data_IF_341978601661
#
_entry.id   IF_341978601661
#
_cell.length_a   1.000
_cell.length_b   1.000
_cell.length_c   1.000
_cell.angle_alpha   90.00
_cell.angle_beta   90.00
_cell.angle_gamma   90.00
#
_symmetry.space_group_name_H-M   'P 1'
#
loop_
_entity.id
_entity.type
_entity.pdbx_description
1 polymer ?
#
# COMPACT_ATOMS: atom_id res chain seq x y z
N UNK A 1 3.11 51.68 34.91
CA UNK A 1 2.12 52.34 35.38
C UNK A 1 1.17 51.35 34.80
N UNK A 2 1.06 50.30 35.72
CA UNK A 2 0.40 48.82 35.98
C UNK A 2 0.10 48.20 36.57
N UNK A 3 0.37 49.13 38.37
CA UNK A 3 0.92 48.36 39.58
C UNK A 3 -0.41 48.94 40.22
N UNK A 4 -0.95 49.85 40.02
CA UNK A 4 -1.55 50.28 41.27
C UNK A 4 -3.41 50.83 41.17
N UNK A 5 -3.36 49.49 39.92
CA UNK A 5 -5.18 49.39 39.64
C UNK A 5 -5.74 47.96 40.46
N UNK A 6 -5.17 47.19 41.01
CA UNK A 6 -5.22 45.97 41.59
C UNK A 6 -5.23 45.80 42.93
N UNK A 7 -4.96 47.10 43.48
CA UNK A 7 -4.43 46.82 45.23
C UNK A 7 -5.88 47.50 46.16
N UNK A 8 -6.10 48.58 45.27
CA UNK A 8 -7.56 49.09 45.65
C UNK A 8 -8.64 48.67 45.39
N UNK A 9 -8.79 47.36 44.80
CA UNK A 9 -10.18 46.91 44.68
C UNK A 9 -10.49 45.56 45.64
N UNK A 10 -9.33 45.18 46.02
CA UNK A 10 -9.07 44.67 47.33
C UNK A 10 -9.87 45.01 48.44
N UNK A 11 -9.55 45.75 49.14
CA UNK A 11 -8.98 46.45 50.21
C UNK A 11 -10.66 47.60 50.49
N UNK A 12 -11.77 47.39 49.53
CA UNK A 12 -13.00 48.11 49.45
C UNK A 12 -13.93 47.19 49.80
N UNK A 13 -13.43 45.30 49.53
CA UNK A 13 -14.34 44.32 49.69
C UNK A 13 -14.21 43.83 51.28
N UNK A 14 -13.22 44.46 52.07
CA UNK A 14 -12.98 44.17 53.31
C UNK A 14 -13.73 44.89 54.45
N UNK A 15 -14.32 45.88 54.28
CA UNK A 15 -15.05 46.55 55.04
C UNK A 15 -16.25 46.43 55.19
N UNK A 16 -16.86 45.57 54.30
CA UNK A 16 -18.54 45.35 54.57
C UNK A 16 -18.98 44.07 55.16
N UNK A 17 -18.70 43.95 56.43
CA UNK A 17 -18.51 42.59 57.44
C UNK A 17 -19.08 43.55 59.16
N UNK A 18 -19.98 44.23 59.19
CA UNK A 18 -20.57 44.94 60.44
C UNK A 18 -21.88 44.65 60.06
N UNK A 19 -22.88 44.21 60.36
CA UNK A 19 -24.20 43.62 61.17
C UNK A 19 -24.94 43.03 60.28
N UNK A 20 -25.36 42.14 61.20
CA UNK A 20 -27.12 41.30 61.26
C UNK A 20 -27.90 40.84 60.38
N UNK A 21 -27.66 39.20 60.71
CA UNK A 21 -29.38 38.73 60.39
C UNK A 21 -29.87 38.84 59.22
N UNK A 22 -29.19 38.30 57.88
CA UNK A 22 -29.40 37.82 57.26
C UNK A 22 -28.72 37.07 55.77
N UNK A 23 -28.00 36.35 56.53
CA UNK A 23 -26.22 36.19 56.20
C UNK A 23 -26.07 35.05 56.18
N UNK A 24 -26.62 33.43 55.52
CA UNK A 24 -26.29 32.38 55.45
C UNK A 24 -26.82 31.85 54.28
N UNK A 25 -27.44 32.01 53.58
CA UNK A 25 -27.75 32.14 52.09
C UNK A 25 -26.81 32.79 51.15
N UNK A 26 -27.07 34.23 51.34
CA UNK A 26 -26.07 34.97 50.73
C UNK A 26 -24.85 34.66 50.53
N UNK A 27 -24.33 34.23 51.74
CA UNK A 27 -22.49 33.59 52.07
C UNK A 27 -22.48 32.66 51.36
N UNK A 28 -23.21 31.85 50.83
CA UNK A 28 -23.07 30.51 50.14
C UNK A 28 -22.86 30.67 48.46
N UNK A 29 -24.01 31.71 48.43
CA UNK A 29 -23.56 32.16 46.47
C UNK A 29 -22.66 32.94 46.13
N UNK A 30 -22.21 33.87 47.15
CA UNK A 30 -21.02 34.48 47.05
C UNK A 30 -19.58 33.80 47.13
N UNK A 31 -19.50 33.04 48.20
CA UNK A 31 -18.22 31.84 47.78
C UNK A 31 -17.79 31.02 46.79
N UNK A 32 -19.33 30.91 45.95
CA UNK A 32 -19.17 30.05 44.91
C UNK A 32 -19.35 30.84 43.94
N UNK A 33 -19.40 32.05 43.51
CA UNK A 33 -19.29 32.70 42.52
C UNK A 33 -17.66 33.41 42.22
N UNK A 34 -17.02 33.72 44.02
CA UNK A 34 -15.79 33.97 44.13
C UNK A 34 -14.86 32.73 43.46
N UNK A 35 -15.30 31.43 43.91
CA UNK A 35 -14.63 30.55 43.70
C UNK A 35 -14.44 30.03 41.88
N UNK A 36 -15.52 30.58 41.46
CA UNK A 36 -15.82 30.58 40.02
C UNK A 36 -14.50 31.53 39.39
N UNK A 37 -15.21 32.83 39.67
CA UNK A 37 -13.98 34.05 39.42
C UNK A 37 -12.27 33.85 39.63
N UNK A 38 -11.99 33.17 40.75
CA UNK A 38 -10.74 32.82 41.01
C UNK A 38 -10.22 31.92 39.76
N UNK A 39 -11.10 30.88 39.51
CA UNK A 39 -10.79 29.99 38.78
C UNK A 39 -10.22 30.09 36.92
N UNK A 40 -11.44 31.21 37.28
CA UNK A 40 -11.04 32.07 35.61
C UNK A 40 -10.58 33.02 35.76
N UNK A 41 -9.71 33.85 36.34
CA UNK A 41 -8.71 34.47 36.43
C UNK A 41 -7.83 33.74 36.73
N UNK A 42 -7.17 32.49 37.05
CA UNK A 42 -5.88 31.46 36.97
C UNK A 42 -5.60 30.54 35.69
N UNK A 43 -7.10 30.34 34.95
CA UNK A 43 -7.09 30.07 33.23
C UNK A 43 -6.59 31.24 32.36
N UNK A 44 -7.14 32.64 33.05
CA UNK A 44 -6.56 33.72 32.15
C UNK A 44 -5.30 33.80 32.03
N UNK A 45 -4.47 33.65 33.60
CA UNK A 45 -2.91 33.74 33.72
C UNK A 45 -2.33 32.89 32.88
N UNK A 46 -2.74 31.66 33.02
CA UNK A 46 -1.80 30.55 32.44
C UNK A 46 -1.75 30.38 30.60
N UNK A 47 -2.65 31.25 30.27
CA UNK A 47 -3.20 31.27 28.78
C UNK A 47 -2.39 32.75 28.28
N UNK A 48 -1.92 33.44 29.43
CA UNK A 48 -1.08 34.58 28.80
C UNK A 48 0.37 34.46 29.07
N UNK A 49 0.94 33.64 29.99
CA UNK A 49 2.00 32.66 29.95
C UNK A 49 2.43 31.32 28.98
N UNK A 50 1.22 30.65 28.52
CA UNK A 50 1.28 30.09 26.93
C UNK A 50 1.79 30.82 25.94
N UNK A 51 1.15 32.18 25.62
CA UNK A 51 1.34 33.24 24.65
C UNK A 51 2.40 33.85 24.88
N UNK A 52 3.15 34.08 26.26
CA UNK A 52 4.67 34.60 25.82
C UNK A 52 5.52 33.05 25.86
N UNK A 53 5.39 32.12 26.11
CA UNK A 53 6.41 31.21 25.90
C UNK A 53 6.36 30.92 24.20
N UNK A 54 4.96 30.92 23.56
CA UNK A 54 4.98 30.75 21.89
C UNK A 54 5.80 31.45 21.40
N UNK A 55 5.58 33.25 21.99
CA UNK A 55 6.23 34.41 21.23
C UNK A 55 7.73 33.92 21.77
N UNK A 56 7.99 33.46 22.76
CA UNK A 56 9.86 33.32 22.81
C UNK A 56 10.40 32.28 22.07
N UNK A 57 9.66 31.32 21.75
CA UNK A 57 9.63 30.10 20.80
C UNK A 57 9.76 30.60 19.44
N UNK A 58 8.95 31.60 18.97
CA UNK A 58 8.77 32.41 17.63
C UNK A 58 10.12 32.76 17.57
N UNK A 59 10.43 33.87 18.71
CA UNK A 59 11.94 34.77 18.33
C UNK A 59 13.10 34.20 18.17
N UNK A 60 13.70 33.06 19.07
CA UNK A 60 14.25 32.01 18.86
C UNK A 60 14.38 31.54 17.82
N UNK A 61 13.44 30.98 17.26
CA UNK A 61 13.23 30.35 15.83
C UNK A 61 13.54 31.02 15.14
N UNK A 62 13.52 32.62 14.96
CA UNK A 62 13.29 33.77 13.38
C UNK A 62 14.98 33.72 13.79
N UNK A 63 15.76 33.67 15.35
CA UNK A 63 17.19 33.96 15.44
C UNK A 63 17.77 33.03 14.86
N UNK A 64 17.48 31.75 14.89
CA UNK A 64 18.05 30.47 14.42
C UNK A 64 18.26 29.91 13.05
N UNK A 65 17.12 30.96 11.98
CA UNK A 65 16.54 30.74 10.97
C UNK A 65 18.26 31.63 10.14
N UNK A 66 18.50 33.30 11.14
CA UNK A 66 19.35 33.55 10.53
C UNK A 66 20.64 33.14 10.85
N UNK A 67 20.81 32.39 11.72
CA UNK A 67 22.22 31.65 11.85
C UNK A 67 22.51 30.62 11.00
N UNK A 68 21.27 29.97 10.78
CA UNK A 68 21.40 29.08 9.40
C UNK A 68 21.23 29.16 8.33
N UNK A 69 21.31 30.73 7.77
CA UNK A 69 20.98 31.64 6.66
C UNK A 69 22.85 31.92 6.60
N UNK A 70 23.26 32.27 7.78
CA UNK A 70 24.75 32.67 7.92
C UNK A 70 25.68 31.57 7.49
N UNK A 71 25.44 30.29 8.19
CA UNK A 71 26.37 29.10 8.04
C UNK A 71 26.15 29.11 6.08
N UNK A 72 24.71 28.59 5.93
CA UNK A 72 24.63 28.62 4.68
C UNK A 72 25.32 28.99 3.89
N UNK A 73 25.84 30.58 3.81
CA UNK A 73 26.59 31.13 2.75
C UNK A 73 27.84 30.96 2.98
N UNK A 74 28.44 30.67 4.56
CA UNK A 74 29.81 30.28 5.13
C UNK A 74 30.37 28.90 4.41
N UNK A 75 29.02 28.00 4.13
CA UNK A 75 29.73 26.76 3.69
C UNK A 75 29.79 26.89 2.02
N UNK A 76 29.04 27.56 1.17
CA UNK A 76 28.98 27.67 0.25
C UNK A 76 30.31 28.71 -0.42
N UNK A 77 30.64 29.31 0.35
CA UNK A 77 32.46 30.31 0.16
C UNK A 77 33.51 29.42 0.39
N UNK A 78 33.14 28.69 1.29
CA UNK A 78 34.40 27.57 1.26
C UNK A 78 34.10 26.15 0.31
N UNK A 79 33.46 25.91 -0.91
CA UNK A 79 33.48 25.41 -1.67
C UNK A 79 33.56 25.91 -2.96
N UNK A 80 33.35 27.25 -2.88
CA UNK A 80 33.60 27.87 -3.88
C UNK A 80 35.11 28.11 -3.99
N UNK A 81 34.90 28.53 -3.01
CA UNK A 81 36.92 29.07 -2.66
C UNK A 81 37.90 28.08 -2.86
N UNK A 82 37.47 26.16 -2.49
CA UNK A 82 38.11 25.17 -2.82
C UNK A 82 37.94 25.04 -4.67
N UNK A 83 36.32 25.01 -5.13
CA UNK A 83 36.24 24.94 -6.31
C UNK A 83 37.12 25.85 -7.96
N UNK A 84 37.40 27.10 -7.27
CA UNK A 84 37.67 28.54 -7.48
C UNK A 84 39.65 28.21 -7.74
N UNK A 85 40.24 27.51 -6.64
CA UNK A 85 41.75 27.27 -6.57
C UNK A 85 42.42 26.31 -7.49
N UNK A 86 41.01 25.20 -7.47
CA UNK A 86 41.64 24.12 -8.92
C UNK A 86 41.12 24.44 -9.80
N UNK A 87 40.18 25.16 -10.17
CA UNK A 87 40.03 25.83 -11.96
C UNK A 87 41.25 26.57 -12.36
N UNK A 88 42.09 27.57 -11.45
CA UNK A 88 42.87 28.44 -11.82
C UNK A 88 44.44 27.86 -12.20
N UNK A 89 44.55 26.60 -11.14
CA UNK A 89 45.91 25.58 -11.71
C UNK A 89 45.76 24.82 -12.63
N UNK A 90 45.68 25.27 -13.87
CA UNK A 90 45.48 24.59 -15.25
C UNK A 90 46.83 23.63 -15.08
N UNK A 91 46.84 22.38 -15.40
CA UNK A 91 47.33 21.68 -15.32
C UNK A 91 47.60 20.07 -13.80
N UNK A 92 47.26 19.13 -15.28
CA UNK A 92 47.63 17.72 -14.41
C UNK A 92 45.82 16.98 -14.44
N UNK A 93 46.01 15.70 -14.86
CA UNK A 93 44.59 14.78 -15.54
C UNK A 93 43.32 15.23 -14.01
N UNK A 94 42.55 15.70 -14.84
CA UNK A 94 40.80 15.05 -13.67
C UNK A 94 40.96 13.59 -13.04
N UNK A 95 40.75 14.11 -12.02
CA UNK A 95 40.93 12.84 -10.81
C UNK A 95 39.46 13.23 -10.64
N UNK A 96 39.06 14.29 -10.26
CA UNK A 96 37.67 14.92 -9.56
C UNK A 96 36.81 13.98 -9.80
N UNK A 97 36.39 13.08 -10.87
CA UNK A 97 35.66 11.68 -10.47
C UNK A 97 35.63 10.67 -9.82
N UNK A 98 36.77 10.05 -9.35
CA UNK A 98 37.17 9.54 -8.16
C UNK A 98 37.31 9.79 -7.01
N UNK A 99 37.14 11.29 -6.70
CA UNK A 99 37.34 11.63 -5.73
C UNK A 99 35.91 12.11 -5.15
N UNK A 100 34.57 12.59 -5.88
CA UNK A 100 33.61 12.76 -6.01
C UNK A 100 32.88 11.69 -5.95
N UNK A 101 33.18 10.62 -6.54
CA UNK A 101 32.87 9.15 -6.32
C UNK A 101 33.34 8.31 -4.84
N UNK A 102 34.37 8.55 -4.21
CA UNK A 102 35.08 8.47 -2.96
C UNK A 102 34.20 9.22 -2.19
N UNK A 103 33.91 10.35 -2.04
CA UNK A 103 33.22 11.32 -1.22
C UNK A 103 31.17 10.77 -1.35
N UNK A 104 31.27 10.54 -2.57
CA UNK A 104 29.82 9.56 -2.92
C UNK A 104 29.66 8.15 -1.87
N UNK A 105 30.49 7.15 -1.75
CA UNK A 105 30.59 6.38 -1.24
C UNK A 105 30.56 6.28 0.16
N UNK A 106 31.46 7.29 0.67
CA UNK A 106 30.98 7.53 2.05
C UNK A 106 29.72 8.47 2.13
N UNK A 107 28.97 8.21 2.41
CA UNK A 107 27.20 8.95 2.48
C UNK A 107 27.72 9.77 3.95
N UNK A 108 28.40 10.72 3.12
CA UNK A 108 28.27 12.01 4.13
C UNK A 108 26.94 12.51 4.86
N UNK A 109 26.79 12.16 6.34
CA UNK A 109 26.00 11.78 7.43
C UNK A 109 24.73 12.78 7.47
N UNK A 110 24.54 13.86 6.41
CA UNK A 110 23.17 14.59 6.06
C UNK A 110 23.08 14.55 4.98
N UNK A 111 21.20 14.93 4.56
CA UNK A 111 20.73 15.27 3.36
C UNK A 111 21.38 16.31 2.78
N UNK A 112 22.08 17.45 3.03
CA UNK A 112 22.58 18.29 2.54
C UNK A 112 23.85 18.46 1.80
N UNK A 113 25.04 17.19 2.17
CA UNK A 113 25.81 16.66 1.63
C UNK A 113 25.67 15.98 0.38
N UNK A 114 24.65 15.01 0.09
CA UNK A 114 24.12 14.26 -0.48
C UNK A 114 23.74 15.24 -2.05
N UNK A 115 23.04 16.31 -1.27
CA UNK A 115 22.30 17.33 -2.32
C UNK A 115 23.63 17.89 -2.77
N UNK A 116 24.41 18.59 -2.37
CA UNK A 116 25.92 18.91 -2.33
C UNK A 116 26.52 18.12 -3.82
N UNK A 117 26.92 16.64 -3.70
CA UNK A 117 27.02 15.79 -4.71
C UNK A 117 26.29 16.01 -5.80
N UNK A 118 24.92 16.16 -5.64
CA UNK A 118 23.42 16.23 -6.74
C UNK A 118 24.70 17.14 -7.64
N UNK A 119 24.13 18.58 -6.99
CA UNK A 119 24.57 19.56 -7.58
C UNK A 119 26.13 19.70 -8.45
N UNK A 120 27.07 19.12 -7.31
CA UNK A 120 28.80 18.87 -8.11
C UNK A 120 28.11 18.56 -9.54
N UNK A 121 27.84 17.31 -9.67
CA UNK A 121 27.71 16.49 -10.42
C UNK A 121 26.74 16.75 -11.61
N UNK A 122 25.49 17.38 -11.43
CA UNK A 122 25.39 18.49 -12.47
C UNK A 122 26.19 19.62 -12.91
N UNK A 123 27.19 19.95 -11.78
CA UNK A 123 28.25 21.08 -12.51
C UNK A 123 28.89 20.39 -13.61
N UNK A 124 29.72 19.27 -13.13
CA UNK A 124 30.38 18.30 -13.99
C UNK A 124 29.61 17.67 -15.15
N UNK A 125 28.32 17.82 -15.59
CA UNK A 125 27.75 16.97 -16.92
C UNK A 125 28.25 17.91 -18.19
N UNK A 126 28.78 19.42 -18.18
CA UNK A 126 29.74 19.23 -19.61
C UNK A 126 30.96 18.68 -19.50
N UNK A 127 31.92 18.03 -18.11
CA UNK A 127 33.06 17.92 -18.29
C UNK A 127 33.39 16.19 -18.29
N UNK A 128 32.26 15.67 -18.48
CA UNK A 128 32.30 14.63 -18.39
C UNK A 128 32.67 13.61 -20.27
N UNK A 129 33.40 12.65 -20.27
CA UNK A 129 33.62 11.91 -21.00
C UNK A 129 32.68 10.58 -21.30
N UNK A 130 32.60 9.43 -22.37
CA UNK A 130 31.96 8.77 -22.62
C UNK A 130 32.42 7.54 -21.77
N UNK A 131 33.64 7.69 -21.23
CA UNK A 131 34.01 6.87 -20.53
C UNK A 131 33.57 6.61 -19.20
N UNK A 132 33.35 7.93 -18.33
CA UNK A 132 32.68 7.97 -17.13
C UNK A 132 30.69 7.89 -17.20
N UNK A 133 30.56 7.88 -17.58
CA UNK A 133 28.80 7.53 -18.16
C UNK A 133 28.28 6.53 -17.46
N UNK A 134 29.13 5.10 -18.06
CA UNK A 134 28.53 4.08 -17.43
C UNK A 134 28.72 4.21 -15.69
N UNK A 135 29.70 4.58 -15.31
CA UNK A 135 30.70 4.86 -13.88
C UNK A 135 29.27 5.40 -13.14
N UNK A 136 28.79 6.88 -13.89
CA UNK A 136 27.89 7.85 -13.41
C UNK A 136 26.32 7.74 -13.58
N UNK A 137 25.86 6.17 -13.99
CA UNK A 137 24.92 6.15 -14.28
C UNK A 137 24.72 4.58 -13.72
N UNK A 138 25.31 4.11 -13.23
CA UNK A 138 25.65 3.21 -12.51
C UNK A 138 25.24 3.49 -11.21
N UNK A 139 26.05 4.64 -10.69
CA UNK A 139 25.61 5.26 -9.33
C UNK A 139 24.51 6.21 -9.12
N UNK A 140 23.95 6.90 -10.34
CA UNK A 140 22.22 7.52 -9.97
C UNK A 140 21.70 6.42 -10.46
N UNK A 141 21.15 5.41 -10.51
CA UNK A 141 20.52 4.08 -10.62
C UNK A 141 20.61 3.23 -9.60
N UNK A 142 21.86 2.95 -9.19
CA UNK A 142 21.58 1.95 -7.92
C UNK A 142 21.79 2.65 -6.30
N UNK A 143 22.48 4.15 -6.45
CA UNK A 143 22.31 4.56 -5.02
C UNK A 143 21.55 5.79 -4.72
N UNK A 144 21.94 6.39 -6.00
CA UNK A 144 21.19 8.25 -5.53
C UNK A 144 19.73 8.44 -5.80
N UNK A 145 18.83 7.52 -6.86
CA UNK A 145 17.80 7.45 -7.21
C UNK A 145 17.12 6.61 -5.45
N UNK A 146 17.59 5.89 -5.31
CA UNK A 146 17.14 5.19 -4.02
C UNK A 146 17.28 5.61 -2.55
N UNK A 147 17.60 7.36 -2.38
CA UNK A 147 17.91 8.15 -1.49
C UNK A 147 16.98 8.19 -0.74
N UNK A 148 16.67 8.22 0.85
CA UNK A 148 15.68 7.98 1.42
C UNK A 148 14.95 9.29 1.79
N UNK A 149 15.45 10.67 1.07
CA UNK A 149 15.23 11.73 1.55
C UNK A 149 14.68 12.20 -0.34
N UNK A 150 13.47 12.62 0.27
CA UNK A 150 12.59 13.03 -1.78
C UNK A 150 13.42 14.52 -2.13
N UNK A 151 13.95 15.37 -1.34
CA UNK A 151 14.36 16.09 -1.57
C UNK A 151 16.10 16.25 -2.72
N UNK A 152 17.07 15.38 -2.04
CA UNK A 152 18.09 15.00 -2.58
C UNK A 152 17.27 13.99 -3.89
N UNK A 153 16.26 13.14 -3.84
CA UNK A 153 16.55 12.23 -4.88
C UNK A 153 15.98 13.24 -6.07
N UNK A 154 14.91 14.30 -5.83
CA UNK A 154 14.86 15.32 -7.23
C UNK A 154 15.99 15.80 -7.68
N UNK A 155 17.00 16.37 -6.87
CA UNK A 155 18.36 17.00 -6.98
C UNK A 155 19.15 16.26 -7.81
N UNK A 156 19.12 14.60 -7.26
CA UNK A 156 20.06 13.95 -8.48
C UNK A 156 19.15 13.72 -9.23
N UNK A 157 17.79 14.20 -9.50
CA UNK A 157 17.53 13.54 -10.90
C UNK A 157 17.63 13.99 -11.85
N UNK A 158 17.56 15.39 -10.95
CA UNK A 158 17.72 17.01 -11.96
C UNK A 158 19.47 16.93 -12.35
N UNK A 159 20.39 16.29 -11.44
CA UNK A 159 21.52 15.86 -12.63
C UNK A 159 21.36 15.13 -13.43
N UNK A 160 21.07 14.03 -13.05
CA UNK A 160 20.65 12.64 -14.16
C UNK A 160 20.34 13.44 -15.31
N UNK A 161 18.94 14.11 -15.30
CA UNK A 161 18.53 14.50 -16.91
C UNK A 161 19.28 15.43 -17.38
N UNK A 162 19.84 16.55 -16.56
CA UNK A 162 21.05 17.21 -17.07
C UNK A 162 22.22 16.32 -17.71
N UNK A 163 22.36 15.12 -17.55
CA UNK A 163 24.08 14.79 -17.82
C UNK A 163 23.38 13.87 -19.18
N UNK A 164 22.08 13.34 -19.26
CA UNK A 164 21.64 12.57 -19.84
C UNK A 164 21.49 13.61 -21.11
N UNK A 165 20.95 14.79 -21.03
CA UNK A 165 20.53 15.94 -22.00
C UNK A 165 22.14 16.42 -22.74
N UNK A 166 23.04 16.33 -22.42
CA UNK A 166 24.27 16.78 -22.73
C UNK A 166 24.98 15.37 -23.78
N UNK A 167 25.10 14.03 -23.19
CA UNK A 167 25.29 13.32 -23.83
C UNK A 167 24.63 12.47 -24.65
N UNK A 168 23.63 12.64 -24.91
CA UNK A 168 22.30 11.47 -25.50
C UNK A 168 22.96 11.59 -26.86
N UNK A 169 23.37 12.95 -27.15
CA UNK A 169 23.39 13.19 -28.74
C UNK A 169 24.09 11.90 -29.66
N UNK A 170 25.18 11.69 -28.56
CA UNK A 170 26.64 11.03 -29.00
C UNK A 170 26.95 9.49 -28.44
N UNK A 171 25.88 9.11 -27.57
CA UNK A 171 25.92 8.25 -26.51
C UNK A 171 24.20 7.97 -26.02
N UNK A 172 23.94 7.91 -26.82
CA UNK A 172 21.99 7.24 -27.09
C UNK A 172 22.28 5.42 -26.90
N UNK A 173 22.79 5.04 -27.85
CA UNK A 173 23.14 3.27 -27.30
C UNK A 173 23.58 2.87 -26.07
N UNK A 174 25.03 3.48 -25.91
CA UNK A 174 25.15 3.04 -24.66
C UNK A 174 24.58 3.56 -23.67
N UNK A 175 23.24 4.37 -23.50
CA UNK A 175 22.21 4.59 -22.08
C UNK A 175 21.23 3.78 -22.23
N UNK A 176 20.78 3.63 -23.90
CA UNK A 176 19.48 2.84 -23.57
C UNK A 176 20.30 0.92 -23.04
N UNK A 177 21.07 0.91 -23.54
CA UNK A 177 21.99 -0.82 -23.36
C UNK A 177 22.34 -0.50 -21.69
N UNK A 178 22.53 0.76 -21.03
CA UNK A 178 22.55 0.50 -19.51
C UNK A 178 21.04 0.95 -18.78
N UNK A 179 20.30 1.52 -19.39
CA UNK A 179 19.56 1.22 -18.97
C UNK A 179 18.40 -0.29 -18.74
N UNK A 180 18.34 -0.30 -19.91
CA UNK A 180 18.07 -1.96 -19.83
C UNK A 180 18.41 -2.73 -19.33
N UNK A 181 20.24 -2.79 -19.38
CA UNK A 181 20.91 -4.32 -18.33
C UNK A 181 20.09 -3.81 -17.02
N UNK A 182 19.89 -2.69 -16.06
CA UNK A 182 19.28 -2.41 -15.12
C UNK A 182 17.85 -2.61 -14.96
N UNK A 183 17.05 -2.02 -15.78
CA UNK A 183 15.59 -2.92 -15.54
C UNK A 183 15.62 -4.11 -15.61
N UNK A 184 16.34 -4.92 -16.91
CA UNK A 184 16.47 -6.69 -16.49
C UNK A 184 17.10 -6.84 -15.75
N UNK A 185 18.16 -6.47 -15.00
CA UNK A 185 18.85 -7.11 -13.72
C UNK A 185 18.06 -7.15 -12.39
N UNK A 186 16.77 -7.07 -12.65
CA UNK A 186 15.96 -6.83 -11.61
C UNK A 186 14.47 -6.82 -11.42
N UNK A 187 14.08 -7.75 -12.68
CA UNK A 187 12.85 -8.37 -12.26
C UNK A 187 12.27 -9.23 -11.23
N UNK A 188 12.21 -8.89 -9.97
CA UNK A 188 12.48 -9.82 -9.00
C UNK A 188 10.45 -9.60 -8.83
N UNK A 189 9.79 -8.64 -9.65
CA UNK A 189 8.33 -8.21 -9.42
C UNK A 189 7.42 -9.45 -9.89
N UNK A 190 7.90 -10.41 -11.15
CA UNK A 190 7.27 -11.37 -10.99
C UNK A 190 7.09 -12.48 -9.74
N UNK A 191 7.84 -12.49 -9.11
CA UNK A 191 8.01 -12.98 -8.11
C UNK A 191 7.87 -12.27 -6.38
N UNK A 192 7.63 -11.19 -6.61
CA UNK A 192 7.23 -10.57 -5.49
C UNK A 192 5.18 -10.31 -5.97
N UNK A 193 5.24 -10.22 -6.79
CA UNK A 193 3.69 -10.53 -7.54
C UNK A 193 3.43 -11.96 -6.75
N UNK A 194 3.90 -12.95 -7.47
CA UNK A 194 3.17 -14.14 -6.73
C UNK A 194 3.43 -14.83 -5.44
N UNK A 195 4.09 -13.97 -4.94
CA UNK A 195 4.44 -14.42 -3.16
C UNK A 195 3.44 -13.58 -2.57
N UNK A 196 3.28 -12.12 -3.18
CA UNK A 196 2.05 -11.42 -2.11
C UNK A 196 0.73 -11.77 -2.78
N UNK A 197 0.25 -12.50 -3.99
CA UNK A 197 -1.04 -13.28 -4.33
C UNK A 197 -1.04 -14.28 -3.72
N UNK A 198 0.06 -15.39 -3.55
CA UNK A 198 -0.34 -16.52 -2.71
C UNK A 198 -0.69 -16.00 -1.07
N UNK A 199 0.27 -15.23 -0.52
CA UNK A 199 -0.04 -14.98 0.76
C UNK A 199 -1.29 -14.29 1.25
N UNK A 200 -1.57 -13.51 0.23
CA UNK A 200 -3.66 -12.59 0.01
C UNK A 200 -4.22 -13.84 0.25
N UNK A 201 -4.45 -15.03 -0.54
CA UNK A 201 -5.00 -16.15 -1.21
C UNK A 201 -5.30 -16.97 0.00
N UNK A 202 -3.81 -17.39 0.72
CA UNK A 202 -3.82 -18.87 1.40
C UNK A 202 -3.67 -18.14 2.76
N UNK A 203 -3.39 -16.76 3.45
CA UNK A 203 -2.73 -16.91 4.82
C UNK A 203 -4.24 -16.70 5.46
N UNK A 204 -3.81 -17.32 6.77
CA UNK A 204 -5.49 -17.44 7.39
C UNK A 204 -5.46 -15.97 8.69
N UNK A 205 -4.62 -15.39 8.35
CA UNK A 205 -4.23 -14.06 9.05
C UNK A 205 -4.91 -12.87 8.22
N UNK A 206 -5.71 -12.34 8.82
CA UNK A 206 -6.63 -11.26 8.16
C UNK A 206 -5.38 -10.15 8.10
N UNK A 207 -4.76 -9.41 9.29
CA UNK A 207 -3.19 -8.85 9.11
C UNK A 207 -2.46 -9.14 7.60
N UNK A 208 -2.15 -10.31 7.68
CA UNK A 208 -1.11 -10.81 6.56
C UNK A 208 -2.06 -10.52 5.48
N UNK A 209 -3.04 -11.07 4.95
CA UNK A 209 -3.60 -10.27 3.92
C UNK A 209 -3.89 -9.10 3.32
N UNK A 210 -4.58 -8.49 4.46
CA UNK A 210 -4.24 -6.89 4.52
C UNK A 210 -2.77 -6.45 3.93
N UNK A 211 -2.14 -6.50 4.84
CA UNK A 211 -0.64 -6.36 4.06
C UNK A 211 -0.12 -6.34 2.81
N UNK A 212 -0.61 -7.68 2.70
CA UNK A 212 -0.51 -8.27 1.14
C UNK A 212 -0.96 -7.64 0.01
N UNK A 213 -2.00 -7.20 0.42
CA UNK A 213 -3.45 -6.08 -0.20
C UNK A 213 -2.33 -5.08 -0.78
N UNK A 214 -2.00 -4.29 -0.04
CA UNK A 214 -1.88 -3.23 0.63
C UNK A 214 -0.41 -3.32 -0.02
N UNK A 215 0.40 -4.12 -0.02
CA UNK A 215 2.07 -4.69 -0.82
C UNK A 215 1.41 -4.74 -2.16
N UNK A 216 0.41 -5.02 -3.11
CA UNK A 216 0.27 -5.51 -4.18
C UNK A 216 0.04 -4.05 -4.60
N UNK A 217 -1.23 -2.96 -4.17
CA UNK A 217 -1.50 -1.89 -4.62
C UNK A 217 -0.15 -1.09 -4.76
N UNK A 218 0.70 -1.22 -4.31
CA UNK A 218 2.53 -0.94 -3.39
C UNK A 218 2.60 -1.06 -5.87
N UNK A 219 3.03 -2.22 -5.43
CA UNK A 219 3.48 -3.04 -6.78
C UNK A 219 2.58 -2.42 -8.12
N UNK A 220 1.71 -1.92 -8.05
CA UNK A 220 0.41 -1.69 -9.13
C UNK A 220 0.88 0.25 -9.35
N UNK A 221 0.96 0.37 -8.28
CA UNK A 221 1.20 1.93 -8.65
C UNK A 221 2.73 3.06 -8.69
N UNK A 222 3.74 1.57 -8.70
CA UNK A 222 5.01 1.48 -9.01
C UNK A 222 5.23 1.30 -10.19
N UNK A 223 4.70 -0.18 -10.76
CA UNK A 223 4.95 -0.51 -12.24
C UNK A 223 3.91 -0.01 -13.06
N UNK A 224 2.89 0.64 -12.46
CA UNK A 224 1.84 1.11 -13.67
C UNK A 224 0.49 0.01 -13.91
N UNK A 225 -0.36 0.62 -14.97
CA UNK A 225 -1.50 0.23 -14.92
C UNK A 225 -0.91 -1.92 -16.47
N UNK A 226 0.13 -1.57 -16.88
CA UNK A 226 0.57 -2.39 -17.36
C UNK A 226 1.05 -3.33 -17.07
N UNK A 227 1.01 -3.72 -15.43
CA UNK A 227 1.54 -4.86 -14.46
C UNK A 227 -0.26 -5.75 -14.31
N UNK A 228 -0.95 -5.15 -14.34
CA UNK A 228 -2.11 -5.82 -14.28
C UNK A 228 -2.09 -6.90 -14.99
N UNK A 229 -1.96 -6.63 -16.64
CA UNK A 229 -2.25 -7.36 -17.63
C UNK A 229 -0.95 -8.67 -18.05
N UNK A 230 0.21 -7.74 -17.63
CA UNK A 230 1.41 -8.42 -17.67
C UNK A 230 1.65 -9.74 -16.36
N UNK A 231 1.08 -9.44 -15.18
CA UNK A 231 0.87 -10.70 -14.02
C UNK A 231 -0.23 -10.97 -13.78
N UNK A 232 -1.45 -10.68 -14.71
CA UNK A 232 -2.56 -11.55 -14.44
C UNK A 232 -3.39 -11.37 -13.72
N UNK A 233 -2.84 -10.36 -12.53
CA UNK A 233 -3.38 -10.12 -11.12
C UNK A 233 -4.75 -9.65 -11.00
N UNK A 234 -5.61 -9.28 -12.29
CA UNK A 234 -6.99 -9.61 -12.47
C UNK A 234 -7.45 -10.58 -12.50
N UNK A 235 -7.39 -11.71 -13.46
CA UNK A 235 -7.26 -12.65 -13.56
C UNK A 235 -7.40 -13.28 -11.94
N UNK A 236 -6.55 -13.77 -11.75
CA UNK A 236 -6.16 -14.51 -10.53
C UNK A 236 -7.02 -14.13 -9.57
N UNK A 237 -7.19 -13.09 -9.35
CA UNK A 237 -8.48 -12.18 -8.19
C UNK A 237 -9.48 -12.53 -8.53
N UNK A 238 -10.15 -12.47 -9.65
CA UNK A 238 -11.41 -13.21 -9.89
C UNK A 238 -11.80 -14.55 -9.93
N UNK A 239 -10.73 -15.38 -10.18
CA UNK A 239 -11.06 -16.89 -10.09
C UNK A 239 -11.21 -17.31 -8.40
N UNK A 240 -9.88 -16.88 -7.70
CA UNK A 240 -10.07 -17.00 -6.41
C UNK A 240 -10.99 -16.26 -5.80
N UNK A 241 -11.86 -15.18 -6.13
CA UNK A 241 -13.16 -14.42 -5.73
C UNK A 241 -14.12 -15.68 -5.84
N UNK A 242 -14.35 -15.83 -7.38
CA UNK A 242 -15.81 -17.22 -7.57
C UNK A 242 -15.27 -18.62 -6.66
N UNK A 243 -14.16 -18.86 -7.07
CA UNK A 243 -13.96 -20.15 -6.03
C UNK A 243 -14.79 -20.04 -4.48
N UNK A 244 -14.04 -18.73 -4.26
CA UNK A 244 -14.55 -19.13 -2.43
C UNK A 244 -16.11 -18.84 -1.89
N UNK A 245 -16.34 -17.59 -3.29
CA UNK A 245 -17.76 -17.72 -2.97
C UNK A 245 -19.22 -18.73 -3.37
N UNK A 246 -18.39 -19.67 -4.44
CA UNK A 246 -19.07 -20.63 -4.89
C UNK A 246 -18.90 -21.94 -3.70
N UNK A 247 -18.32 -21.80 -2.93
CA UNK A 247 -18.02 -23.39 -1.55
C UNK A 247 -19.19 -22.21 -0.97
N UNK A 248 -19.96 -21.26 -0.43
CA UNK A 248 -21.03 -20.87 0.36
C UNK A 248 -22.10 -20.88 -0.19
N UNK A 249 -22.06 -20.74 -1.44
CA UNK A 249 -23.59 -20.88 -2.09
C UNK A 249 -23.87 -22.27 -2.73
N UNK A 250 -22.86 -22.67 -2.90
CA UNK A 250 -23.52 -24.52 -3.51
C UNK A 250 -24.34 -24.92 -2.58
N UNK A 251 -24.22 -24.90 -1.23
CA UNK A 251 -25.53 -25.33 -0.49
C UNK A 251 -26.72 -24.92 -0.67
N UNK A 252 -26.79 -23.46 -0.98
CA UNK A 252 -28.09 -22.71 -0.97
C UNK A 252 -28.48 -23.01 -2.33
N UNK A 253 -27.78 -23.46 -3.22
CA UNK A 253 -28.38 -23.88 -4.85
C UNK A 253 -28.40 -25.09 -4.37
N UNK A 254 -28.06 -26.65 -3.78
CA UNK A 254 -28.65 -27.71 -3.76
C UNK A 254 -29.71 -27.53 -3.13
N UNK A 255 -29.91 -26.61 -1.72
CA UNK A 255 -31.55 -27.03 -1.36
C UNK A 255 -32.59 -26.52 -2.30
N UNK A 256 -32.09 -25.60 -3.25
CA UNK A 256 -33.31 -25.23 -4.53
C UNK A 256 -33.51 -25.87 -5.65
N UNK A 257 -32.33 -27.00 -5.43
CA UNK A 257 -32.43 -27.65 -6.45
C UNK A 257 -33.76 -28.98 -6.08
N UNK A 258 -33.36 -29.14 -5.08
CA UNK A 258 -34.89 -29.98 -4.26
C UNK A 258 -36.03 -29.33 -4.01
N UNK A 259 -36.34 -27.84 -4.54
CA UNK A 259 -37.43 -27.06 -4.20
C UNK A 259 -38.72 -27.93 -4.59
N UNK A 260 -39.36 -27.88 -4.11
CA UNK A 260 -41.57 -28.48 -4.70
C UNK A 260 -41.50 -27.54 -5.84
N UNK A 261 -41.59 -26.57 -5.87
CA UNK A 261 -41.52 -25.42 -7.22
C UNK A 261 -40.79 -25.54 -8.31
N UNK A 262 -41.27 -26.15 -9.71
CA UNK A 262 -40.44 -25.87 -10.71
C UNK A 262 -40.06 -25.38 -11.33
N UNK A 263 -40.37 -23.52 -11.19
CA UNK A 263 -39.84 -22.06 -11.40
C UNK A 263 -38.68 -22.17 -10.34
N UNK A 264 -38.73 -22.69 -9.16
CA UNK A 264 -37.56 -22.82 -8.27
C UNK A 264 -35.96 -22.96 -8.91
N UNK A 265 -36.66 -24.44 -9.05
CA UNK A 265 -35.85 -25.09 -9.81
C UNK A 265 -35.03 -25.00 -10.94
N UNK A 266 -36.04 -23.94 -11.72
CA UNK A 266 -34.99 -24.07 -13.07
C UNK A 266 -34.47 -22.65 -13.01
N UNK A 267 -34.83 -21.68 -11.73
CA UNK A 267 -34.47 -20.43 -11.75
C UNK A 267 -32.83 -21.08 -10.78
N UNK A 268 -33.12 -22.23 -10.28
CA UNK A 268 -31.48 -22.45 -9.70
C UNK A 268 -30.60 -23.34 -9.96
N UNK A 269 -30.76 -23.97 -11.38
CA UNK A 269 -30.50 -24.57 -12.02
C UNK A 269 -30.06 -23.38 -13.29
N UNK A 270 -30.66 -22.42 -13.83
CA UNK A 270 -29.82 -21.07 -14.12
C UNK A 270 -28.57 -19.95 -13.95
N UNK A 271 -28.87 -20.29 -12.16
CA UNK A 271 -27.56 -19.47 -11.21
C UNK A 271 -26.77 -20.33 -11.06
N UNK A 272 -27.16 -21.95 -10.96
CA UNK A 272 -25.92 -22.80 -11.13
C UNK A 272 -24.90 -23.21 -12.48
N UNK A 273 -25.80 -22.84 -13.30
CA UNK A 273 -25.34 -22.81 -14.85
C UNK A 273 -23.76 -21.15 -15.03
N UNK A 274 -24.70 -20.32 -14.64
CA UNK A 274 -24.25 -19.09 -14.51
C UNK A 274 -22.41 -19.20 -13.68
N UNK A 275 -22.60 -19.51 -12.20
CA UNK A 275 -21.38 -20.35 -11.50
C UNK A 275 -21.17 -20.95 -11.59
N UNK A 276 -21.48 -22.05 -12.56
CA UNK A 276 -20.42 -23.44 -12.80
C UNK A 276 -19.32 -22.61 -14.34
N UNK A 277 -20.13 -21.57 -15.06
CA UNK A 277 -19.13 -21.30 -16.19
C UNK A 277 -18.09 -20.34 -15.71
N UNK A 278 -17.98 -20.16 -14.54
CA UNK A 278 -16.93 -19.24 -13.94
C UNK A 278 -15.57 -19.64 -13.18
N UNK A 279 -16.10 -21.21 -12.66
CA UNK A 279 -15.52 -21.92 -11.68
C UNK A 279 -14.21 -22.07 -12.11
N UNK A 280 -13.13 -22.11 -11.67
CA UNK A 280 -11.71 -22.53 -11.64
C UNK A 280 -11.52 -23.89 -11.94
N UNK A 281 -10.61 -24.45 -11.96
CA UNK A 281 -10.22 -25.78 -11.77
C UNK A 281 -9.61 -26.27 -10.49
N UNK A 282 -9.28 -25.41 -9.63
CA UNK A 282 -9.03 -25.35 -8.04
C UNK A 282 -10.89 -25.24 -7.16
N UNK A 283 -12.12 -24.80 -7.99
CA UNK A 283 -13.13 -24.42 -7.52
C UNK A 283 -13.43 -25.73 -7.80
N UNK A 284 -13.44 -26.56 -9.28
CA UNK A 284 -13.75 -27.81 -9.19
C UNK A 284 -13.58 -28.79 -7.84
N UNK A 285 -11.74 -28.47 -7.67
CA UNK A 285 -11.55 -29.36 -6.66
C UNK A 285 -11.86 -29.08 -5.48
N UNK A 286 -12.64 -28.22 -5.05
CA UNK A 286 -13.25 -27.92 -3.44
C UNK A 286 -14.47 -28.25 -4.10
N UNK A 287 -15.67 -28.13 -4.69
CA UNK A 287 -16.47 -28.19 -4.76
C UNK A 287 -16.67 -29.73 -4.82
N UNK A 288 -16.60 -30.45 -5.93
CA UNK A 288 -16.53 -32.31 -6.43
C UNK A 288 -16.76 -33.14 -5.20
N UNK A 289 -15.85 -33.06 -4.49
CA UNK A 289 -15.81 -34.30 -2.98
C UNK A 289 -17.42 -33.29 -2.07
N UNK A 290 -18.02 -32.39 -2.05
CA UNK A 290 -19.18 -32.05 -1.81
C UNK A 290 -20.78 -32.53 -2.78
N UNK A 291 -20.20 -32.41 -3.76
CA UNK A 291 -21.19 -32.99 -4.78
C UNK A 291 -20.88 -34.57 -4.47
N UNK A 292 -19.59 -35.22 -4.77
CA UNK A 292 -19.89 -36.77 -4.61
C UNK A 292 -20.67 -37.67 -3.45
N UNK A 293 -20.42 -36.80 -2.38
CA UNK A 293 -20.93 -37.07 -0.88
C UNK A 293 -22.47 -36.97 -1.65
N UNK A 294 -23.06 -36.21 -1.72
CA UNK A 294 -24.36 -36.52 -2.16
C UNK A 294 -24.98 -36.69 -3.00
N UNK A 295 -23.99 -37.38 -4.12
CA UNK A 295 -24.26 -38.65 -4.59
C UNK A 295 -24.76 -40.16 -3.81
N UNK A 296 -24.06 -40.24 -2.48
CA UNK A 296 -24.47 -41.20 -1.65
C UNK A 296 -25.55 -40.85 -0.61
N UNK A 297 -26.08 -39.95 -0.73
CA UNK A 297 -27.31 -39.55 0.38
C UNK A 297 -27.96 -40.85 0.11
N UNK A 298 -28.74 -40.79 1.37
CA UNK A 298 -29.92 -41.73 1.77
C UNK A 298 -31.08 -41.14 1.01
N UNK A 299 -31.01 -39.42 1.30
CA UNK A 299 -32.18 -39.04 0.48
C UNK A 299 -32.02 -38.47 -1.25
N UNK A 300 -33.48 -39.03 -1.62
CA UNK A 300 -33.15 -39.47 -3.18
C UNK A 300 -33.25 -37.61 -3.73
N UNK A 301 -33.72 -37.02 -3.36
CA UNK A 301 -34.00 -35.62 -3.73
C UNK A 301 -32.13 -34.81 -3.93
N UNK A 302 -31.46 -34.78 -2.36
CA UNK A 302 -30.23 -35.08 -2.18
C UNK A 302 -29.18 -35.54 -3.93
N UNK A 303 -29.55 -36.81 -3.57
CA UNK A 303 -28.90 -37.46 -4.75
C UNK A 303 -29.47 -36.79 -6.56
N UNK A 304 -30.43 -36.71 -6.57
CA UNK A 304 -31.08 -36.01 -7.52
C UNK A 304 -30.23 -34.34 -8.41
N UNK A 305 -30.16 -33.61 -7.11
CA UNK A 305 -29.54 -32.36 -6.88
C UNK A 305 -28.10 -32.56 -7.12
N UNK A 306 -27.21 -33.65 -6.54
CA UNK A 306 -25.71 -33.55 -6.71
C UNK A 306 -25.44 -34.53 -8.25
N UNK A 307 -26.61 -35.46 -8.82
CA UNK A 307 -26.09 -35.75 -9.86
C UNK A 307 -26.65 -34.41 -11.18
N UNK A 308 -27.55 -33.52 -10.92
CA UNK A 308 -27.76 -32.50 -11.97
C UNK A 308 -26.85 -31.57 -11.90
N UNK A 309 -26.06 -31.13 -10.33
CA UNK A 309 -25.06 -30.09 -10.59
C UNK A 309 -24.00 -30.25 -11.24
N UNK A 310 -23.22 -32.28 -11.21
CA UNK A 310 -22.12 -32.46 -12.17
C UNK A 310 -22.55 -32.24 -13.42
N UNK A 311 -23.93 -32.68 -14.03
CA UNK A 311 -24.13 -32.90 -15.18
C UNK A 311 -24.08 -30.98 -16.11
N UNK A 312 -24.67 -30.30 -15.13
CA UNK A 312 -24.28 -28.74 -15.26
C UNK A 312 -22.65 -28.57 -15.21
N UNK A 313 -22.05 -29.28 -14.67
CA UNK A 313 -20.33 -28.89 -14.55
C UNK A 313 -19.58 -29.68 -15.54
N UNK A 314 -20.29 -30.79 -15.71
CA UNK A 314 -19.65 -31.29 -17.24
C UNK A 314 -19.98 -30.36 -18.68
N UNK A 315 -20.95 -30.14 -18.92
CA UNK A 315 -21.30 -29.12 -20.42
C UNK A 315 -20.63 -27.98 -19.57
N UNK A 316 -20.14 -27.08 -18.95
CA UNK A 316 -19.46 -25.39 -18.71
C UNK A 316 -18.26 -25.55 -18.37
N UNK A 317 -17.65 -26.95 -17.52
CA UNK A 317 -16.00 -26.91 -17.58
C UNK A 317 -15.77 -28.67 -17.31
N UNK A 318 -15.33 -28.86 -19.08
CA UNK A 318 -15.40 -30.37 -19.28
C UNK A 318 -13.86 -30.37 -19.07
N UNK A 319 -13.12 -29.69 -19.34
CA UNK A 319 -11.84 -29.86 -19.45
C UNK A 319 -11.04 -29.87 -17.53
N UNK A 320 -11.82 -29.36 -17.06
CA UNK A 320 -11.39 -29.63 -15.63
C UNK A 320 -12.37 -30.59 -14.65
N UNK A 321 -13.02 -30.80 -15.33
CA UNK A 321 -13.96 -32.29 -15.01
C UNK A 321 -13.09 -33.29 -15.51
N UNK A 322 -12.27 -33.72 -16.95
CA UNK A 322 -11.59 -34.34 -17.14
C UNK A 322 -10.73 -35.14 -16.47
N UNK A 323 -10.15 -34.69 -16.21
CA UNK A 323 -9.45 -34.85 -14.50
C UNK A 323 -10.06 -35.76 -13.42
N UNK A 324 -11.05 -35.88 -13.21
CA UNK A 324 -11.51 -36.73 -12.17
C UNK A 324 -12.58 -37.30 -12.84
N UNK A 325 -12.77 -38.06 -13.76
CA UNK A 325 -13.47 -38.97 -14.51
C UNK A 325 -13.57 -40.01 -13.83
N UNK A 326 -12.09 -40.90 -13.61
CA UNK A 326 -11.63 -41.97 -13.13
C UNK A 326 -12.23 -42.11 -11.16
N UNK A 327 -13.01 -41.19 -10.74
CA UNK A 327 -13.59 -40.76 -9.58
C UNK A 327 -14.88 -40.71 -9.86
N UNK A 328 -15.34 -39.80 -10.89
CA UNK A 328 -16.91 -39.52 -10.53
C UNK A 328 -17.39 -40.90 -11.52
N UNK A 329 -17.31 -41.50 -12.71
CA UNK A 329 -17.11 -42.48 -13.33
C UNK A 329 -18.07 -43.49 -12.34
N UNK A 330 -17.51 -44.08 -11.65
CA UNK A 330 -18.02 -45.07 -11.04
C UNK A 330 -19.00 -45.21 -9.84
N UNK A 331 -18.84 -43.68 -9.58
CA UNK A 331 -20.26 -43.25 -9.06
C UNK A 331 -21.78 -42.92 -9.58
N UNK A 332 -21.00 -42.24 -10.40
CA UNK A 332 -22.13 -41.76 -11.66
C UNK A 332 -23.00 -43.42 -12.01
N UNK A 333 -22.10 -43.95 -12.45
CA UNK A 333 -22.49 -45.59 -12.53
C UNK A 333 -23.41 -46.42 -11.65
N UNK A 334 -23.19 -46.21 -10.29
CA UNK A 334 -23.83 -46.68 -8.77
C UNK A 334 -25.64 -45.92 -9.04
N UNK A 335 -25.31 -44.40 -8.82
CA UNK A 335 -26.61 -43.91 -9.49
C UNK A 335 -27.54 -43.79 -10.58
N UNK A 336 -26.81 -44.63 -11.46
CA UNK A 336 -27.62 -45.37 -12.65
C UNK A 336 -28.41 -46.69 -12.63
N UNK A 337 -28.03 -46.85 -11.27
CA UNK A 337 -28.54 -48.59 -10.75
C UNK A 337 -29.51 -48.29 -9.67
N UNK A 338 -29.71 -47.23 -9.29
CA UNK A 338 -30.07 -46.51 -7.90
C UNK A 338 -32.25 -46.94 -8.27
N UNK A 339 -32.59 -47.13 -6.95
CA UNK A 339 -34.05 -47.68 -7.00
C UNK A 339 -34.83 -46.79 -7.11
N UNK A 340 -34.99 -45.61 -7.35
CA UNK A 340 -35.63 -44.28 -7.15
C UNK A 340 -35.29 -43.69 -8.81
N UNK A 341 -36.67 -44.10 -9.74
CA UNK A 341 -36.44 -43.48 -11.02
C UNK A 341 -36.23 -42.29 -11.71
N UNK A 342 -36.19 -41.69 -10.94
CA UNK A 342 -35.87 -40.15 -11.32
C UNK A 342 -34.34 -39.74 -11.26
N UNK A 343 -33.70 -40.38 -10.08
CA UNK A 343 -32.64 -40.19 -10.13
C UNK A 343 -31.62 -41.40 -11.07
N UNK A 344 -32.63 -42.93 -11.65
CA UNK A 344 -31.94 -43.70 -12.27
C UNK A 344 -32.11 -42.89 -13.50
N UNK A 345 -32.94 -42.50 -14.15
CA UNK A 345 -32.99 -41.10 -15.10
C UNK A 345 -32.18 -40.08 -15.63
N UNK A 346 -31.84 -39.31 -14.43
CA UNK A 346 -30.53 -38.18 -14.11
C UNK A 346 -29.37 -39.26 -14.29
N UNK A 347 -29.23 -39.98 -13.90
CA UNK A 347 -28.09 -41.20 -13.70
C UNK A 347 -27.74 -41.12 -15.36
N UNK A 348 -28.20 -41.95 -16.02
CA UNK A 348 -28.38 -42.10 -17.37
C UNK A 348 -27.93 -40.65 -18.41
N UNK A 349 -28.72 -39.63 -17.75
CA UNK A 349 -27.90 -38.42 -18.63
C UNK A 349 -26.93 -37.98 -18.31
N UNK A 350 -26.35 -37.91 -17.07
CA UNK A 350 -25.34 -37.34 -16.83
C UNK A 350 -24.04 -38.05 -17.08
N UNK A 351 -24.46 -39.79 -17.56
CA UNK A 351 -23.25 -40.62 -18.26
C UNK A 351 -23.29 -40.23 -19.34
N UNK A 352 -24.37 -39.59 -20.38
CA UNK A 352 -24.56 -39.26 -22.03
C UNK A 352 -23.18 -38.06 -21.89
N UNK A 353 -23.53 -36.95 -20.63
CA UNK A 353 -23.44 -36.15 -20.81
C UNK A 353 -21.54 -35.63 -20.57
N UNK A 354 -21.38 -36.87 -19.44
CA UNK A 354 -19.59 -37.12 -18.98
C UNK A 354 -18.59 -37.58 -19.68
#
# INVERSE_FOLDING_TARGET
>A
MKENKHKNSIESVRNLGRKSTASQHSKFYNTVLFQKLVDKSKKEEEKEEEKEKKKRRRKNLKNMRVLRFQLQKRQRIHFLSYFAVSFFNGSQQFQVLPTLFSLAEDLACDCKGRKGIALALSGAANFLRTEDLPIVMTFLISKALADPNTDVQKSVLEAGIKIIDKHRKDNISLLFLLFEDYLNKKDEAPTLVSKLLDKLMKSDKNGERRGAAFGLAGVVKGFGISCLEKYEIVITLKEAFVDRYVSQMLPLLLVSFSDQVFEVRKAAESAARAMMSQLSAQGVKLVLPSLLKGLEDKDWQTKRSSVEMLGIMADHAPQQLSQYLYMIMPKLNKVSTDTHPIVQSAGETAVQQA
#
